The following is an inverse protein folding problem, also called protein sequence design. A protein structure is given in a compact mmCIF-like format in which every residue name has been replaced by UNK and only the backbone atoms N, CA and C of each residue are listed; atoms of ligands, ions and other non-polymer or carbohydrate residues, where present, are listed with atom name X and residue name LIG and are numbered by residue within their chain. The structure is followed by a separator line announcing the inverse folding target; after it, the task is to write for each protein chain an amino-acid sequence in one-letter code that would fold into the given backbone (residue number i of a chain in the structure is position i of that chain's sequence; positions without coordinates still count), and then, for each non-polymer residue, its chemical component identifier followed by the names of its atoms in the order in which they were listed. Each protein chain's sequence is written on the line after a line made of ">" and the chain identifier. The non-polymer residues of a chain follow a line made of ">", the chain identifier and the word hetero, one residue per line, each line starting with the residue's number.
data_IF_511038148254
#
_entry.id   IF_511038148254
#
_cell.length_a   1.000
_cell.length_b   1.000
_cell.length_c   1.000
_cell.angle_alpha   90.00
_cell.angle_beta   90.00
_cell.angle_gamma   90.00
#
_symmetry.space_group_name_H-M   'P 1'
#
loop_
_entity.id
_entity.type
_entity.pdbx_description
1 polymer ?
#
# COMPACT_ATOMS: atom_id res chain seq x y z
N UNK A 1 -5.15 -3.61 24.47
CA UNK A 1 -3.84 -3.14 24.16
C UNK A 1 -3.72 -1.73 23.79
N UNK A 2 -2.53 -1.73 24.61
CA UNK A 2 -1.73 0.04 24.60
C UNK A 2 -0.93 -0.38 23.10
N UNK A 3 -0.92 0.95 22.11
CA UNK A 3 0.00 0.94 21.32
C UNK A 3 0.81 1.86 21.42
N UNK A 4 2.05 2.28 20.92
CA UNK A 4 2.53 3.44 21.39
C UNK A 4 3.40 3.56 19.68
N UNK A 5 3.16 4.50 19.21
CA UNK A 5 3.98 4.79 17.57
C UNK A 5 5.01 6.07 18.38
N UNK A 6 6.23 5.19 18.05
CA UNK A 6 7.38 5.80 17.91
C UNK A 6 7.97 6.26 16.84
N UNK A 7 8.53 7.73 16.62
CA UNK A 7 9.18 7.84 15.31
C UNK A 7 10.55 9.36 15.57
N UNK A 8 11.33 9.15 14.65
CA UNK A 8 12.55 10.43 14.94
C UNK A 8 11.90 11.14 14.27
N UNK A 9 12.01 12.48 14.73
CA UNK A 9 11.90 13.51 13.85
C UNK A 9 12.70 13.98 12.88
N UNK A 10 14.05 13.49 12.97
CA UNK A 10 15.48 13.54 12.20
C UNK A 10 15.09 12.73 10.85
N UNK A 11 14.23 11.94 10.37
CA UNK A 11 14.08 10.95 9.47
C UNK A 11 12.93 11.40 8.87
N UNK A 12 13.40 11.67 7.99
CA UNK A 12 12.60 12.15 6.71
C UNK A 12 11.65 10.61 6.05
N UNK A 13 10.25 10.82 5.64
CA UNK A 13 9.66 9.55 4.80
C UNK A 13 10.84 9.75 3.47
N UNK A 14 11.08 8.31 3.11
CA UNK A 14 11.80 8.07 1.97
C UNK A 14 10.09 7.79 1.09
N UNK A 15 10.01 8.26 -0.13
CA UNK A 15 9.09 8.82 -1.13
C UNK A 15 9.00 7.40 -1.89
N UNK A 16 8.83 5.92 -1.37
CA UNK A 16 8.56 4.64 -2.15
C UNK A 16 7.87 4.28 -1.36
N UNK A 17 6.54 3.47 -2.63
CA UNK A 17 5.06 3.01 -2.12
C UNK A 17 3.64 3.95 -2.30
N UNK A 18 4.03 4.46 -2.89
CA UNK A 18 3.19 5.65 -3.87
C UNK A 18 1.79 4.92 -4.33
N UNK A 19 2.51 3.64 -4.91
CA UNK A 19 1.55 2.63 -5.12
C UNK A 19 1.48 1.70 -4.56
N UNK A 20 -0.42 1.48 -4.64
CA UNK A 20 -0.72 0.66 -3.63
C UNK A 20 -1.37 -0.91 -4.09
N UNK A 21 -1.99 -1.93 -3.55
CA UNK A 21 -2.24 -2.75 -3.90
C UNK A 21 -4.06 -3.16 -3.65
N UNK A 22 -5.00 -3.97 -4.15
CA UNK A 22 -6.29 -3.85 -3.88
C UNK A 22 -6.70 -4.05 -2.73
N UNK A 23 -5.50 -4.93 -1.67
CA UNK A 23 -5.80 -4.82 -0.25
C UNK A 23 -5.46 -3.96 0.70
N UNK A 24 -5.56 -2.72 0.00
CA UNK A 24 -5.27 -1.80 0.68
C UNK A 24 -6.45 -0.92 1.56
N UNK A 25 -7.51 -1.47 0.08
CA UNK A 25 -8.80 -0.71 0.59
C UNK A 25 -9.42 -1.69 1.98
N UNK A 26 -9.27 -2.57 1.88
CA UNK A 26 -9.75 -3.39 3.23
C UNK A 26 -8.94 -2.89 4.45
N UNK A 27 -7.80 -2.30 4.39
CA UNK A 27 -7.28 -2.17 5.40
C UNK A 27 -7.32 -1.03 5.84
N UNK A 28 -7.92 0.35 4.99
CA UNK A 28 -8.39 1.24 5.38
C UNK A 28 -9.34 1.33 6.55
N UNK A 29 -10.65 0.25 5.33
CA UNK A 29 -12.09 0.42 5.49
C UNK A 29 -12.11 -0.34 7.39
N UNK A 30 -11.05 -1.44 7.61
CA UNK A 30 -10.91 -1.96 9.13
C UNK A 30 -10.55 -1.26 10.14
N UNK A 31 -9.37 -0.12 9.47
CA UNK A 31 -9.23 0.65 10.74
C UNK A 31 -10.16 2.28 10.26
N UNK A 32 -11.38 2.12 10.11
CA UNK A 32 -12.28 3.07 9.85
C UNK A 32 -12.33 4.16 9.61
N UNK A 33 -11.01 4.15 8.13
CA UNK A 33 -11.20 5.33 7.49
C UNK A 33 -12.13 5.92 6.20
N UNK A 34 -12.52 7.16 6.08
CA UNK A 34 -13.69 7.24 5.12
C UNK A 34 -12.36 7.76 3.79
N UNK A 35 -13.12 6.89 2.66
CA UNK A 35 -12.29 6.91 1.37
C UNK A 35 -12.44 7.94 0.61
N UNK A 36 -12.96 9.13 1.13
CA UNK A 36 -13.47 10.05 0.62
C UNK A 36 -13.04 11.20 1.49
N UNK A 37 -12.19 11.01 2.49
CA UNK A 37 -10.92 11.67 3.53
C UNK A 37 -9.82 11.38 3.13
N UNK A 38 -9.48 10.19 2.82
CA UNK A 38 -8.30 9.17 1.94
C UNK A 38 -8.08 10.44 1.09
N UNK A 39 -9.10 10.01 -0.42
CA UNK A 39 -8.59 11.00 -1.70
C UNK A 39 -8.14 12.19 -1.34
N UNK A 40 -8.87 13.27 -0.50
CA UNK A 40 -8.87 14.21 -0.47
C UNK A 40 -7.05 14.67 0.10
N UNK A 41 -6.83 13.91 1.61
CA UNK A 41 -5.58 14.74 2.47
C UNK A 41 -4.94 13.57 2.07
N UNK A 42 -4.10 12.98 1.08
CA UNK A 42 -3.53 12.05 0.56
C UNK A 42 -3.47 12.27 -0.74
N UNK A 43 -4.00 13.23 -1.43
CA UNK A 43 -4.20 13.22 -3.03
C UNK A 43 -4.10 12.08 -3.67
N UNK A 44 -4.85 11.07 -3.23
CA UNK A 44 -4.93 9.81 -4.05
C UNK A 44 -5.48 9.94 -5.35
N UNK A 45 -5.41 8.50 -6.22
CA UNK A 45 -6.01 8.73 -6.99
C UNK A 45 -6.42 7.14 -7.54
N UNK A 46 -7.09 6.49 -8.64
CA UNK A 46 -7.58 5.08 -8.57
C UNK A 46 -6.32 4.52 -9.54
N UNK A 47 -6.25 3.03 -8.94
CA UNK A 47 -4.61 2.38 -9.59
C UNK A 47 -5.53 0.92 -9.91
N UNK A 48 -5.43 0.97 -11.07
CA UNK A 48 -6.29 -0.02 -11.35
C UNK A 48 -5.81 -1.37 -12.14
N UNK A 49 -4.60 -1.00 -11.86
CA UNK A 49 -3.34 -2.07 -12.45
C UNK A 49 -1.63 -1.64 -12.64
N UNK A 50 -0.85 -2.40 -13.41
CA UNK A 50 0.23 -1.42 -13.67
C UNK A 50 0.26 -2.07 -15.37
N UNK A 51 1.21 -1.32 -15.96
CA UNK A 51 1.46 -1.08 -17.82
C UNK A 51 2.89 -1.19 -17.56
N UNK A 52 3.35 -2.66 -18.26
CA UNK A 52 5.12 -2.63 -18.47
C UNK A 52 5.19 -1.92 -19.73
N UNK A 53 5.85 -1.41 -20.24
CA UNK A 53 6.42 -0.49 -21.53
C UNK A 53 8.07 -1.13 -21.50
N UNK A 54 8.28 -2.07 -23.23
CA UNK A 54 9.50 -2.08 -22.95
C UNK A 54 10.31 -3.58 -22.60
N UNK A 55 9.84 -4.02 -21.72
CA UNK A 55 9.88 -5.12 -20.36
C UNK A 55 10.38 -6.93 -21.30
N UNK A 56 9.59 -7.02 -22.78
CA UNK A 56 9.99 -8.04 -23.49
C UNK A 56 10.99 -8.25 -24.28
N UNK A 57 10.69 -7.05 -25.32
CA UNK A 57 11.76 -7.22 -26.18
C UNK A 57 12.45 -5.67 -26.43
N UNK A 58 11.70 -4.39 -25.42
CA UNK A 58 12.01 -3.44 -25.53
C UNK A 58 12.05 -2.44 -27.03
N UNK A 59 10.85 -3.24 -27.87
CA UNK A 59 10.55 -2.26 -29.21
C UNK A 59 9.55 -1.05 -28.18
N UNK A 60 9.28 -0.32 -29.54
CA UNK A 60 8.84 0.91 -28.89
C UNK A 60 6.66 0.43 -28.75
N UNK A 61 6.57 -0.47 -29.23
CA UNK A 61 5.20 -0.67 -29.13
C UNK A 61 5.43 -2.29 -28.12
N UNK A 62 6.49 -2.89 -27.63
CA UNK A 62 6.48 -3.61 -26.20
C UNK A 62 5.81 -3.08 -25.15
N UNK A 63 4.45 -3.31 -25.10
CA UNK A 63 3.55 -2.88 -24.12
C UNK A 63 2.55 -3.81 -23.18
N UNK A 64 2.09 -4.29 -22.27
CA UNK A 64 1.23 -5.32 -21.45
C UNK A 64 0.59 -4.58 -19.91
N UNK A 65 -0.58 -5.49 -19.77
CA UNK A 65 -1.26 -4.54 -18.59
C UNK A 65 -1.37 -6.08 -17.80
N UNK A 66 -1.24 -5.53 -16.07
CA UNK A 66 -1.30 -6.62 -15.60
C UNK A 66 -2.56 -5.68 -14.68
N UNK A 67 -3.96 -6.09 -15.07
CA UNK A 67 -5.21 -5.17 -14.46
C UNK A 67 -5.26 -6.36 -13.13
N UNK A 68 -6.35 -5.43 -12.12
CA UNK A 68 -6.28 -5.86 -10.90
C UNK A 68 -7.92 -6.62 -10.73
N UNK A 69 -8.56 -6.67 -12.16
CA UNK A 69 -9.43 -7.72 -12.39
C UNK A 69 -9.30 -8.64 -13.07
N UNK A 70 -9.79 -9.84 -12.31
CA UNK A 70 -9.33 -11.60 -12.43
C UNK A 70 -10.29 -11.61 -14.23
N UNK A 71 -9.12 -12.29 -15.26
CA UNK A 71 -9.76 -12.53 -16.30
C UNK A 71 -10.95 -13.65 -16.10
N UNK A 72 -12.57 -13.34 -16.53
CA UNK A 72 -13.52 -14.12 -16.60
C UNK A 72 -13.50 -15.94 -17.33
N UNK A 73 -13.71 -17.01 -15.52
CA UNK A 73 -13.27 -18.56 -16.27
C UNK A 73 -12.00 -18.19 -16.08
N UNK A 74 -10.79 -18.05 -15.96
CA UNK A 74 -9.56 -17.94 -15.70
C UNK A 74 -9.33 -19.35 -14.91
N UNK A 75 -10.24 -20.11 -13.76
CA UNK A 75 -10.24 -21.07 -13.06
C UNK A 75 -10.69 -22.15 -13.95
N UNK A 76 -11.48 -22.08 -15.01
CA UNK A 76 -12.22 -23.28 -15.72
C UNK A 76 -11.42 -23.34 -17.19
N UNK A 77 -11.05 -22.57 -17.58
CA UNK A 77 -10.29 -22.66 -18.78
C UNK A 77 -9.10 -22.25 -18.74
N UNK A 78 -8.26 -22.77 -20.17
CA UNK A 78 -7.08 -22.17 -20.35
C UNK A 78 -7.05 -20.42 -21.37
N UNK A 79 -7.37 -19.89 -21.44
CA UNK A 79 -7.25 -18.77 -21.74
C UNK A 79 -6.24 -18.28 -22.57
N UNK A 80 -4.61 -18.87 -22.33
CA UNK A 80 -3.96 -18.51 -23.38
C UNK A 80 -3.97 -19.14 -24.69
N UNK A 81 -4.42 -20.74 -24.27
CA UNK A 81 -4.39 -21.70 -25.86
C UNK A 81 -5.51 -20.79 -26.41
N UNK A 82 -6.66 -20.09 -25.94
CA UNK A 82 -7.76 -19.82 -26.55
C UNK A 82 -7.30 -18.45 -27.40
N UNK A 83 -6.78 -17.66 -26.67
CA UNK A 83 -5.96 -16.52 -27.15
C UNK A 83 -5.07 -16.59 -28.33
N UNK A 84 -3.99 -17.48 -28.05
CA UNK A 84 -3.07 -18.03 -29.17
C UNK A 84 -3.70 -18.67 -30.40
N UNK A 85 -4.95 -19.42 -30.42
CA UNK A 85 -5.32 -19.58 -31.67
C UNK A 85 -6.85 -18.93 -32.10
N UNK A 86 -7.10 -17.71 -31.85
CA UNK A 86 -7.77 -16.74 -32.39
C UNK A 86 -7.58 -15.45 -32.12
N UNK A 87 -6.64 -14.73 -31.30
CA UNK A 87 -6.42 -13.43 -31.04
C UNK A 87 -5.09 -12.90 -30.91
N UNK A 88 -4.19 -13.46 -31.17
CA UNK A 88 -2.13 -13.44 -30.80
C UNK A 88 -2.16 -11.90 -31.65
N UNK A 89 -3.26 -11.11 -32.80
CA UNK A 89 -2.78 -10.02 -33.24
C UNK A 89 -3.42 -8.67 -32.65
N UNK A 90 -3.94 -9.34 -31.06
CA UNK A 90 -4.60 -8.65 -29.71
C UNK A 90 -3.29 -8.87 -28.36
N UNK A 91 -3.38 -7.62 -27.86
CA UNK A 91 -2.88 -7.96 -26.41
C UNK A 91 -3.73 -8.58 -25.29
N UNK A 92 -3.15 -9.69 -24.82
CA UNK A 92 -3.47 -11.08 -24.03
C UNK A 92 -4.46 -10.28 -22.69
N UNK A 93 -4.23 -9.10 -22.34
CA UNK A 93 -4.94 -8.67 -21.21
C UNK A 93 -6.22 -7.67 -21.39
N UNK A 94 -6.55 -7.07 -22.87
CA UNK A 94 -7.12 -6.47 -23.47
C UNK A 94 -8.48 -7.85 -24.43
N UNK A 95 -7.46 -8.58 -24.28
CA UNK A 95 -8.82 -9.67 -25.20
C UNK A 95 -9.29 -10.30 -23.46
N UNK A 96 -9.01 -10.61 -22.11
CA UNK A 96 -9.36 -11.69 -21.36
C UNK A 96 -9.91 -10.78 -20.41
N UNK A 97 -9.82 -9.19 -20.29
CA UNK A 97 -10.10 -8.13 -19.16
C UNK A 97 -10.65 -6.82 -20.07
N UNK A 98 -11.69 -6.06 -19.10
CA UNK A 98 -12.16 -5.28 -19.95
C UNK A 98 -11.73 -4.26 -18.70
N UNK A 99 -10.50 -4.21 -17.98
CA UNK A 99 -9.84 -2.81 -16.98
C UNK A 99 -9.28 -2.30 -18.05
N UNK A 100 -7.99 -2.86 -18.85
CA UNK A 100 -7.17 -1.83 -19.90
C UNK A 100 -7.96 -0.57 -20.76
N UNK A 101 -8.77 -1.80 -21.25
CA UNK A 101 -10.25 -0.92 -21.70
C UNK A 101 -10.43 0.80 -21.04
N UNK A 102 -10.69 0.19 -19.60
CA UNK A 102 -10.69 1.63 -18.94
C UNK A 102 -9.79 2.51 -19.09
N UNK A 103 -8.76 2.05 -18.77
CA UNK A 103 -7.30 2.70 -18.66
C UNK A 103 -7.12 3.69 -19.87
N UNK A 104 -7.62 2.83 -20.51
CA UNK A 104 -7.03 3.24 -22.56
C UNK A 104 -7.97 4.89 -22.19
N UNK A 105 -9.33 4.66 -21.77
CA UNK A 105 -10.05 5.66 -21.76
C UNK A 105 -10.59 7.00 -20.78
N UNK A 106 -9.60 6.31 -19.77
CA UNK A 106 -9.25 7.28 -18.45
C UNK A 106 -10.26 7.53 -17.89
N UNK A 107 -11.07 6.05 -17.52
CA UNK A 107 -12.49 5.84 -16.62
C UNK A 107 -12.23 5.53 -15.41
N UNK A 108 -12.89 5.72 -14.35
CA UNK A 108 -13.08 5.48 -12.88
C UNK A 108 -12.62 3.78 -13.01
N UNK A 109 -12.56 3.13 -12.17
CA UNK A 109 -13.12 1.96 -11.82
C UNK A 109 -14.48 1.86 -11.33
N UNK A 110 -14.73 3.02 -10.79
CA UNK A 110 -16.19 2.88 -10.12
C UNK A 110 -16.83 4.62 -10.67
N UNK A 111 -18.10 4.59 -10.30
CA UNK A 111 -19.60 5.63 -10.79
C UNK A 111 -19.32 6.65 -9.12
N UNK A 112 -19.32 8.08 -9.54
CA UNK A 112 -19.49 8.77 -8.84
C UNK A 112 -20.44 8.33 -7.52
N UNK A 113 -21.65 7.82 -8.18
CA UNK A 113 -22.69 7.13 -6.99
C UNK A 113 -22.59 6.03 -6.15
N UNK A 114 -20.67 5.33 -6.59
CA UNK A 114 -20.74 3.97 -5.89
C UNK A 114 -20.28 4.49 -4.72
N UNK A 115 -20.77 3.70 -3.22
CA UNK A 115 -20.15 3.55 -2.17
C UNK A 115 -18.74 3.17 -1.88
N UNK A 116 -18.33 3.85 -1.21
CA UNK A 116 -16.62 4.45 -0.46
C UNK A 116 -16.45 2.45 -0.68
N UNK A 117 -15.41 2.37 -1.19
CA UNK A 117 -14.87 1.10 -1.19
C UNK A 117 -15.36 0.14 -2.06
N UNK A 118 -16.62 0.21 -2.69
CA UNK A 118 -17.31 -0.48 -3.58
C UNK A 118 -16.64 -0.22 -4.75
N UNK A 119 -16.74 -1.45 -5.47
CA UNK A 119 -16.49 -0.89 -7.19
C UNK A 119 -17.01 -1.75 -8.50
N UNK A 120 -17.02 -1.41 -9.87
CA UNK A 120 -17.38 -2.13 -10.57
C UNK A 120 -16.37 -2.97 -11.12
N UNK A 121 -15.19 -2.42 -11.23
CA UNK A 121 -13.76 -2.87 -11.17
C UNK A 121 -12.60 -2.84 -9.89
N UNK A 122 -12.03 -4.15 -9.76
CA UNK A 122 -10.84 -4.01 -8.85
C UNK A 122 -9.85 -2.53 -8.80
N UNK A 123 -9.58 -2.20 -7.39
CA UNK A 123 -9.02 -1.04 -8.00
C UNK A 123 -7.86 -1.05 -6.56
N UNK A 124 -6.78 0.28 -6.49
CA UNK A 124 -6.21 0.21 -5.70
C UNK A 124 -6.06 1.53 -5.58
N UNK A 125 -4.76 2.51 -4.98
CA UNK A 125 -4.25 4.03 -5.34
C UNK A 125 -2.92 4.37 -5.54
N UNK A 126 -2.97 5.21 -5.84
CA UNK A 126 -1.75 6.15 -6.19
C UNK A 126 -2.15 7.49 -4.94
N UNK A 127 -0.72 7.43 -3.86
CA UNK A 127 -1.17 8.24 -3.09
C UNK A 127 0.35 9.24 -2.94
N UNK A 128 0.12 10.33 -2.41
CA UNK A 128 1.32 10.89 -1.79
C UNK A 128 1.39 10.35 -0.32
N UNK A 129 3.00 9.52 -0.61
CA UNK A 129 3.45 9.23 0.64
C UNK A 129 3.17 9.84 1.99
N UNK A 130 3.90 11.27 1.93
CA UNK A 130 4.44 11.44 2.86
C UNK A 130 3.17 12.61 3.35
N UNK A 131 2.13 12.76 2.49
CA UNK A 131 0.53 13.36 3.08
C UNK A 131 -0.24 11.98 3.86
N UNK A 132 0.02 10.40 3.23
CA UNK A 132 -0.46 9.53 3.93
C UNK A 132 0.23 9.13 5.31
N UNK A 133 1.44 9.31 5.48
CA UNK A 133 1.93 9.24 6.67
C UNK A 133 1.34 9.85 8.16
N UNK A 134 1.13 11.58 7.54
CA UNK A 134 0.51 12.37 8.20
C UNK A 134 -0.94 12.30 9.07
N UNK A 135 -1.21 11.72 7.21
CA UNK A 135 -2.97 11.25 7.55
C UNK A 135 -2.99 10.03 8.67
N UNK A 136 -2.08 8.78 8.46
CA UNK A 136 -2.29 7.94 9.07
C UNK A 136 -2.02 8.20 10.78
N UNK A 137 -1.20 9.05 11.15
CA UNK A 137 -0.61 9.20 12.17
C UNK A 137 -1.50 10.09 13.38
N UNK A 138 -2.47 11.10 12.38
CA UNK A 138 -3.35 12.05 13.14
C UNK A 138 -4.88 11.01 13.45
N UNK A 139 -5.11 10.11 12.28
CA UNK A 139 -5.99 9.07 12.82
C UNK A 139 -5.80 8.27 14.00
N UNK A 140 -4.75 7.61 13.47
CA UNK A 140 -3.78 6.21 14.62
C UNK A 140 -4.74 6.95 16.21
N UNK A 141 -3.51 8.44 16.20
CA UNK A 141 -3.44 9.25 17.52
C UNK A 141 -4.76 9.57 18.24
N UNK A 142 -5.87 10.01 17.49
CA UNK A 142 -6.96 10.82 17.12
C UNK A 142 -8.45 10.29 17.31
N UNK A 143 -8.22 8.66 16.44
CA UNK A 143 -8.75 8.21 16.54
C UNK A 143 -9.11 6.55 17.18
N UNK A 144 -7.65 6.17 17.11
CA UNK A 144 -7.79 4.86 17.16
C UNK A 144 -6.84 4.56 18.99
N UNK A 145 -6.67 5.80 19.75
CA UNK A 145 -5.91 6.14 21.16
C UNK A 145 -4.74 5.25 21.09
N UNK A 146 -3.57 5.53 19.74
CA UNK A 146 -2.48 5.20 19.79
C UNK A 146 -1.57 6.45 20.47
N UNK A 147 -1.17 6.21 21.14
CA UNK A 147 0.15 7.39 22.04
C UNK A 147 1.33 7.52 21.08
N UNK A 148 1.59 8.52 21.02
CA UNK A 148 2.67 8.85 19.57
C UNK A 148 3.78 9.74 20.22
N UNK A 149 4.95 9.34 20.44
CA UNK A 149 6.47 9.83 20.81
C UNK A 149 7.01 10.18 19.47
N UNK A 150 7.51 11.35 19.38
CA UNK A 150 8.68 12.24 18.11
C UNK A 150 9.72 12.09 19.19
N UNK A 151 10.57 11.24 18.93
CA UNK A 151 12.03 11.05 19.88
C UNK A 151 12.53 10.01 19.32
N UNK A 152 13.83 10.01 19.62
CA UNK A 152 15.07 9.02 19.05
C UNK A 152 15.19 8.27 19.93
N UNK A 153 15.39 6.81 19.41
CA UNK A 153 15.96 5.81 20.16
C UNK A 153 17.46 5.72 20.47
N UNK A 154 17.98 5.65 21.52
CA UNK A 154 19.68 6.06 21.44
C UNK A 154 20.28 4.63 22.77
N UNK A 155 19.74 3.79 23.20
CA UNK A 155 20.02 2.84 22.89
C UNK A 155 18.79 1.24 23.66
N UNK A 156 19.23 0.37 23.24
CA UNK A 156 18.02 -0.86 23.66
C UNK A 156 18.49 -1.33 25.09
N UNK A 157 17.55 -2.00 25.45
CA UNK A 157 17.80 -2.42 26.84
C UNK A 157 16.94 -3.87 26.99
N UNK A 158 18.32 -4.68 27.11
CA UNK A 158 17.77 -5.92 26.75
C UNK A 158 17.47 -6.59 28.78
N UNK A 159 16.26 -7.74 28.46
CA UNK A 159 16.53 -8.62 29.63
C UNK A 159 17.74 -9.67 30.12
N UNK A 160 17.61 -10.23 30.77
CA UNK A 160 18.08 -11.16 31.30
C UNK A 160 18.47 -12.58 30.21
N UNK A 161 17.39 -12.68 29.49
CA UNK A 161 17.09 -13.95 28.72
C UNK A 161 17.52 -13.36 27.36
N UNK A 162 17.87 -12.33 26.95
CA UNK A 162 18.02 -11.44 25.99
C UNK A 162 17.11 -11.13 24.83
N UNK A 163 15.83 -10.83 25.51
CA UNK A 163 14.59 -9.82 24.78
C UNK A 163 14.63 -8.84 24.65
N UNK A 164 14.30 -7.84 24.16
CA UNK A 164 14.37 -5.83 23.86
C UNK A 164 13.50 -6.04 25.75
N UNK A 165 13.98 -5.34 26.63
CA UNK A 165 12.73 -5.24 27.99
C UNK A 165 12.28 -3.84 27.52
N UNK A 166 13.43 -2.53 26.90
CA UNK A 166 12.81 -1.20 26.58
C UNK A 166 13.73 -0.24 25.79
N UNK A 167 13.08 0.85 25.63
CA UNK A 167 14.17 1.50 24.57
C UNK A 167 14.44 2.84 25.40
N UNK A 168 15.14 2.98 25.30
CA UNK A 168 16.01 3.93 25.84
C UNK A 168 15.74 5.54 25.04
N UNK A 169 14.89 6.74 25.06
CA UNK A 169 14.59 7.75 24.19
C UNK A 169 15.78 8.82 24.39
N UNK A 170 15.88 9.72 24.04
CA UNK A 170 16.90 10.78 23.78
C UNK A 170 16.31 11.77 24.94
N UNK A 171 15.05 12.31 25.03
CA UNK A 171 14.51 13.14 25.61
C UNK A 171 13.14 12.41 26.31
N UNK A 172 13.03 11.67 26.07
CA UNK A 172 11.63 10.94 26.90
C UNK A 172 12.28 10.16 27.79
N UNK A 173 12.66 9.46 28.13
CA UNK A 173 13.47 8.66 29.22
C UNK A 173 13.34 7.20 28.41
N UNK A 174 12.55 5.95 29.60
CA UNK A 174 12.72 4.57 28.82
C UNK A 174 11.38 4.64 28.72
N UNK A 175 11.53 3.84 27.59
CA UNK A 175 9.74 3.48 27.12
C UNK A 175 9.68 1.59 27.13
N UNK A 176 8.99 1.12 27.94
CA UNK A 176 9.33 -0.62 27.84
C UNK A 176 7.72 -1.09 27.15
N UNK A 177 7.75 -2.16 26.93
CA UNK A 177 6.83 -2.71 26.00
C UNK A 177 6.98 -4.18 26.19
N UNK A 178 5.58 -5.18 26.22
CA UNK A 178 5.29 -6.75 25.89
C UNK A 178 6.08 -7.14 24.05
N UNK A 179 5.76 -6.33 23.09
CA UNK A 179 6.55 -6.43 21.94
C UNK A 179 6.89 -4.98 21.03
N UNK A 180 7.91 -5.13 20.38
CA UNK A 180 8.78 -4.12 19.50
C UNK A 180 8.49 -4.59 18.39
N UNK A 181 7.93 -3.80 16.97
CA UNK A 181 7.49 -3.80 16.11
C UNK A 181 8.82 -2.89 15.28
N UNK A 182 9.70 -3.02 14.69
CA UNK A 182 11.02 -2.66 13.73
C UNK A 182 10.26 -2.25 12.63
N UNK A 183 10.22 -1.04 12.71
CA UNK A 183 10.07 0.07 11.57
C UNK A 183 11.08 0.95 11.35
N UNK A 184 12.76 0.46 11.57
CA UNK A 184 13.70 1.31 11.10
C UNK A 184 14.27 1.14 9.95
N UNK A 185 13.42 0.48 9.14
CA UNK A 185 14.47 0.36 7.38
C UNK A 185 15.64 -0.39 7.39
N UNK A 186 16.43 0.00 6.62
CA UNK A 186 17.87 -1.08 6.57
C UNK A 186 18.47 -0.57 8.01
N UNK A 187 17.88 0.25 8.82
CA UNK A 187 18.91 0.68 10.02
C UNK A 187 18.75 -0.92 10.92
N UNK A 188 17.53 -1.37 10.70
CA UNK A 188 17.37 -2.51 11.87
C UNK A 188 17.36 -2.30 12.93
N UNK A 189 17.32 -1.18 14.24
CA UNK A 189 17.65 -1.10 14.86
C UNK A 189 17.57 -1.95 16.38
N UNK A 190 16.37 -2.99 15.86
CA UNK A 190 15.86 -3.71 17.13
C UNK A 190 16.45 -5.15 16.86
N UNK A 191 16.32 -5.27 15.10
CA UNK A 191 16.59 -7.04 14.69
C UNK A 191 17.94 -7.24 14.99
N UNK A 192 18.90 -6.25 14.56
CA UNK A 192 20.44 -6.48 14.20
C UNK A 192 21.39 -6.42 15.23
N UNK A 193 20.54 -6.41 16.73
CA UNK A 193 21.35 -6.36 18.24
C UNK A 193 21.93 -7.80 18.41
#
# INVERSE_FOLDING_TARGET
>A
LQVTLLESPDVAPIGVGEGTWPTMRDTLRKIGVSEADFFRECDASFKQGSRFDGWVTGQHDDRYYHPFVLPHGYTETNLVAGWLARHQDREFAGVVSFQPHLCARNRAPKQASTPEYAAVANYAYHLDAGKFGLFLRAHCTGRLGVAHISDRVVSINASDDGDIASLQLKNHGVVAGDLFVDCTRMQSLLIGQ
#
